data_IF_451407396005
#
_entry.id   IF_451407396005
#
_cell.length_a   1.000
_cell.length_b   1.000
_cell.length_c   1.000
_cell.angle_alpha   90.00
_cell.angle_beta   90.00
_cell.angle_gamma   90.00
#
_symmetry.space_group_name_H-M   'P 1'
#
loop_
_entity.id
_entity.type
_entity.pdbx_description
1 polymer ?
#
# COMPACT_ATOMS: atom_id res chain seq x y z
N UNK A 1 16.73 -9.08 -22.60
CA UNK A 1 17.55 -8.14 -21.74
C UNK A 1 16.19 -6.92 -21.15
N UNK A 2 15.52 -6.43 -21.95
CA UNK A 2 14.88 -5.08 -21.99
C UNK A 2 13.87 -5.53 -21.29
N UNK A 3 13.32 -6.70 -21.23
CA UNK A 3 11.77 -7.74 -19.76
C UNK A 3 12.47 -7.33 -18.92
N UNK A 4 13.66 -7.80 -18.18
CA UNK A 4 14.06 -7.82 -16.58
C UNK A 4 14.26 -6.57 -16.70
N UNK A 5 14.76 -5.52 -17.13
CA UNK A 5 14.19 -4.22 -16.69
C UNK A 5 13.04 -3.80 -16.13
N UNK A 6 12.43 -4.24 -17.02
CA UNK A 6 11.09 -3.61 -17.10
C UNK A 6 10.04 -4.08 -15.77
N UNK A 7 10.32 -5.32 -15.16
CA UNK A 7 10.13 -6.16 -14.47
C UNK A 7 10.57 -5.61 -13.26
N UNK A 8 11.78 -5.58 -13.11
CA UNK A 8 12.99 -4.45 -12.44
C UNK A 8 12.29 -3.06 -11.75
N UNK A 9 11.98 -2.74 -12.35
CA UNK A 9 11.20 -1.34 -12.28
C UNK A 9 9.73 -1.44 -11.71
N UNK A 10 9.06 -2.52 -12.18
CA UNK A 10 7.76 -2.50 -11.37
C UNK A 10 7.83 -3.36 -10.32
N UNK A 11 8.67 -3.94 -9.61
CA UNK A 11 8.87 -4.29 -8.56
C UNK A 11 8.89 -3.64 -7.33
N UNK A 12 10.13 -2.23 -7.62
CA UNK A 12 10.92 -1.55 -7.03
C UNK A 12 9.78 -0.16 -6.86
N UNK A 13 8.60 -0.81 -8.16
CA UNK A 13 7.62 0.38 -7.84
C UNK A 13 6.62 -0.08 -6.49
N UNK A 14 6.43 -1.58 -6.43
CA UNK A 14 5.90 -2.41 -6.05
C UNK A 14 6.34 -2.11 -4.66
N UNK A 15 7.26 -2.36 -4.07
CA UNK A 15 8.12 -2.23 -2.94
C UNK A 15 7.88 -0.67 -1.67
N UNK A 16 8.36 -0.20 -3.04
CA UNK A 16 8.20 1.57 -2.66
C UNK A 16 6.49 1.94 -2.40
N UNK A 17 5.95 1.61 -3.05
CA UNK A 17 4.24 1.49 -2.73
C UNK A 17 3.87 1.54 -1.53
N UNK A 18 4.59 0.07 -1.11
CA UNK A 18 4.17 -0.47 0.22
C UNK A 18 5.20 -0.31 1.42
N UNK A 19 5.81 0.98 1.15
CA UNK A 19 6.60 1.54 2.07
C UNK A 19 8.28 0.65 2.48
N UNK A 20 8.06 -0.51 1.68
CA UNK A 20 9.57 -1.02 2.08
C UNK A 20 10.76 -0.89 1.54
N UNK A 21 11.36 0.16 1.91
CA UNK A 21 12.59 1.01 1.28
C UNK A 21 13.63 0.17 1.63
N UNK A 22 13.54 -0.61 3.00
CA UNK A 22 14.65 -1.37 2.95
C UNK A 22 14.72 -2.89 2.44
N UNK A 23 13.58 -3.42 2.17
CA UNK A 23 13.50 -4.78 1.12
C UNK A 23 14.11 -4.58 -0.27
N UNK A 24 13.64 -2.88 -0.73
CA UNK A 24 14.80 -2.86 -1.53
C UNK A 24 16.20 -2.66 -1.13
N UNK A 25 16.67 -2.61 -0.39
CA UNK A 25 18.22 -2.58 -0.08
C UNK A 25 18.58 -3.83 0.72
N UNK A 26 17.94 -4.76 0.79
CA UNK A 26 18.39 -6.38 1.87
C UNK A 26 18.35 -7.29 -0.18
N UNK A 27 17.71 -7.15 -1.22
CA UNK A 27 17.94 -7.52 -1.63
C UNK A 27 18.90 -6.95 -2.79
N UNK A 28 20.52 -7.10 -2.55
CA UNK A 28 21.45 -5.78 -2.73
C UNK A 28 22.38 -6.75 -3.48
N UNK A 29 22.23 -7.99 -4.06
CA UNK A 29 23.53 -8.68 -5.10
C UNK A 29 22.92 -8.50 -6.48
N UNK A 30 22.11 -7.75 -6.97
CA UNK A 30 21.98 -7.85 -8.44
C UNK A 30 21.15 -6.47 -8.93
N UNK A 31 21.04 -5.74 -7.81
CA UNK A 31 19.58 -4.81 -8.62
C UNK A 31 20.40 -3.43 -8.27
N UNK A 32 21.23 -2.98 -8.93
CA UNK A 32 21.53 -1.24 -8.71
C UNK A 32 20.80 -1.04 -9.35
N UNK A 33 19.88 -1.30 -10.31
CA UNK A 33 19.24 -1.11 -11.25
C UNK A 33 17.75 -0.65 -10.61
N UNK A 34 17.38 -1.22 -9.47
CA UNK A 34 15.79 -0.97 -8.76
C UNK A 34 16.33 -0.11 -7.80
N UNK A 35 17.18 0.60 -7.55
CA UNK A 35 17.80 1.76 -6.66
C UNK A 35 17.40 3.21 -7.66
N UNK A 36 18.42 2.81 -8.78
CA UNK A 36 17.54 3.75 -9.59
C UNK A 36 16.38 4.29 -10.29
N UNK A 37 15.64 2.93 -9.89
CA UNK A 37 14.11 3.17 -10.63
C UNK A 37 13.28 3.72 -9.71
N UNK A 38 13.41 2.92 -8.68
CA UNK A 38 13.10 4.15 -7.01
C UNK A 38 13.00 5.40 -6.68
N UNK A 39 14.57 5.78 -6.92
CA UNK A 39 14.91 7.01 -6.78
C UNK A 39 14.51 7.74 -8.13
N UNK A 40 13.72 7.10 -9.34
CA UNK A 40 13.89 7.77 -10.70
C UNK A 40 12.64 8.06 -10.84
N UNK A 41 11.42 7.06 -9.41
CA UNK A 41 9.95 7.31 -9.35
C UNK A 41 9.92 8.37 -7.92
N UNK A 42 10.46 8.84 -6.95
CA UNK A 42 10.76 9.58 -6.16
C UNK A 42 10.53 10.96 -6.98
N UNK A 43 11.82 11.16 -7.18
CA UNK A 43 11.82 12.24 -8.21
C UNK A 43 11.21 12.92 -9.17
N UNK A 44 10.35 11.90 -9.40
CA UNK A 44 9.33 12.14 -10.68
C UNK A 44 8.07 12.54 -10.21
N UNK A 45 7.21 11.80 -9.28
CA UNK A 45 6.50 12.31 -8.54
C UNK A 45 6.84 13.70 -7.80
N UNK A 46 7.88 13.66 -7.24
CA UNK A 46 8.31 15.50 -6.99
C UNK A 46 8.05 16.35 -7.64
N UNK A 47 8.67 15.98 -9.25
CA UNK A 47 8.27 16.78 -10.51
C UNK A 47 7.09 17.29 -11.24
N UNK A 48 5.71 17.09 -10.92
CA UNK A 48 5.21 17.65 -11.13
C UNK A 48 4.30 16.91 -12.47
N UNK A 49 5.43 15.74 -13.27
CA UNK A 49 4.89 14.60 -14.39
C UNK A 49 3.85 13.91 -13.65
N UNK A 50 2.72 13.93 -12.85
CA UNK A 50 2.17 12.69 -12.17
C UNK A 50 1.01 12.34 -13.21
N UNK A 51 0.43 13.46 -14.49
CA UNK A 51 -0.38 12.93 -14.71
C UNK A 51 -0.46 12.23 -16.16
N UNK A 52 0.92 12.77 -16.98
CA UNK A 52 1.56 11.82 -17.50
C UNK A 52 1.34 10.19 -17.76
N UNK A 53 1.80 10.29 -16.25
CA UNK A 53 2.09 8.95 -15.87
C UNK A 53 1.14 7.95 -15.19
N UNK A 54 -0.04 8.58 -14.67
CA UNK A 54 -1.15 8.56 -14.56
C UNK A 54 -1.55 7.61 -15.94
N UNK A 55 -1.52 8.52 -16.95
CA UNK A 55 -1.89 7.75 -17.66
C UNK A 55 -1.07 6.74 -18.61
N UNK A 56 -0.20 6.63 -18.51
CA UNK A 56 0.58 5.43 -19.03
C UNK A 56 0.50 4.48 -18.38
N UNK A 57 0.42 4.47 -16.94
CA UNK A 57 -0.13 3.31 -15.93
C UNK A 57 -1.48 2.89 -16.13
N UNK A 58 -2.16 3.87 -16.19
CA UNK A 58 -3.86 3.58 -16.62
C UNK A 58 -3.80 2.81 -17.94
N UNK A 59 -3.04 3.07 -18.89
CA UNK A 59 -3.41 2.44 -20.08
C UNK A 59 -2.59 0.93 -19.99
N UNK A 60 -1.23 1.27 -19.79
CA UNK A 60 -0.40 -0.47 -19.33
C UNK A 60 -1.42 -1.25 -18.41
N UNK A 61 -2.33 -0.96 -17.52
CA UNK A 61 -3.10 -1.79 -17.12
C UNK A 61 -3.75 -2.29 -17.19
N UNK A 62 -4.79 -1.67 -18.06
CA UNK A 62 -6.05 -1.85 -18.94
C UNK A 62 -5.42 -2.76 -20.22
N UNK A 63 -4.52 -2.41 -20.90
CA UNK A 63 -3.60 -3.48 -21.89
C UNK A 63 -3.50 -4.82 -21.28
N UNK A 64 -2.84 -4.82 -20.32
CA UNK A 64 -2.51 -6.18 -19.06
C UNK A 64 -4.19 -7.04 -18.89
N UNK A 65 -4.79 -6.47 -18.60
CA UNK A 65 -6.10 -7.06 -18.53
C UNK A 65 -6.67 -7.47 -19.25
N UNK A 66 -6.48 -6.63 -20.68
CA UNK A 66 -7.44 -7.41 -22.10
C UNK A 66 -6.82 -8.32 -23.02
N UNK A 67 -5.33 -8.41 -22.40
CA UNK A 67 -4.55 -9.41 -22.91
C UNK A 67 -4.59 -10.84 -21.74
N UNK A 68 -5.53 -10.79 -20.56
CA UNK A 68 -5.67 -11.85 -19.29
C UNK A 68 -4.62 -11.58 -18.62
N UNK A 69 -3.18 -10.97 -18.98
CA UNK A 69 -1.81 -10.84 -17.69
C UNK A 69 -2.53 -10.28 -16.08
N UNK A 70 -3.49 -10.99 -15.69
CA UNK A 70 -4.44 -10.47 -14.16
C UNK A 70 -3.55 -11.06 -13.00
N UNK A 71 -2.51 -12.04 -13.17
CA UNK A 71 -2.05 -12.21 -11.44
C UNK A 71 -1.57 -11.25 -10.81
N UNK A 72 -0.93 -9.90 -11.02
CA UNK A 72 -0.53 -8.92 -10.07
C UNK A 72 -1.37 -7.80 -10.65
N UNK A 73 -2.46 -7.79 -11.40
CA UNK A 73 -3.40 -6.39 -11.64
C UNK A 73 -3.90 -6.34 -10.27
N UNK A 74 -4.24 -6.51 -9.51
CA UNK A 74 -4.86 -5.91 -8.06
C UNK A 74 -3.76 -4.95 -7.32
N UNK A 75 -2.65 -5.89 -6.87
CA UNK A 75 -1.21 -4.69 -6.59
C UNK A 75 -1.14 -3.37 -7.54
N UNK A 76 -1.17 -3.64 -8.92
CA UNK A 76 -0.79 -2.54 -9.72
C UNK A 76 -1.58 -1.26 -9.43
N UNK A 77 -3.30 -1.99 -9.36
CA UNK A 77 -4.40 -1.47 -9.11
C UNK A 77 -4.07 -0.21 -7.53
N UNK A 78 -3.79 -1.21 -7.27
CA UNK A 78 -3.68 -0.30 -5.58
C UNK A 78 -2.34 0.69 -5.77
N UNK A 79 -0.92 0.49 -6.41
CA UNK A 79 -0.45 1.48 -6.92
C UNK A 79 -0.66 1.98 -7.55
N UNK A 80 -1.44 2.59 -8.85
CA UNK A 80 -2.29 3.23 -9.27
C UNK A 80 -2.96 4.46 -8.33
N UNK A 81 -4.00 3.52 -7.58
CA UNK A 81 -5.01 4.32 -6.73
C UNK A 81 -3.50 5.12 -5.40
N UNK A 82 -2.76 4.67 -5.13
CA UNK A 82 -2.00 5.72 -3.99
C UNK A 82 -1.69 6.82 -4.57
N UNK A 83 -1.01 6.58 -6.24
CA UNK A 83 -0.64 8.14 -6.89
C UNK A 83 -1.59 8.52 -6.98
N UNK A 84 -3.05 8.34 -7.21
CA UNK A 84 -4.16 8.82 -7.76
C UNK A 84 -4.66 9.69 -6.25
N UNK A 85 -4.64 8.91 -5.18
CA UNK A 85 -5.11 9.77 -3.75
C UNK A 85 -4.04 10.94 -3.83
N UNK A 86 -2.81 10.79 -3.70
CA UNK A 86 -1.52 11.88 -4.11
C UNK A 86 -1.65 13.17 -4.70
N UNK A 87 -2.56 12.56 -5.92
CA UNK A 87 -2.75 13.60 -7.19
C UNK A 87 -4.19 14.28 -6.88
N UNK A 88 -4.88 13.98 -5.84
CA UNK A 88 -6.21 14.44 -5.24
C UNK A 88 -7.37 14.19 -6.11
N UNK A 89 -7.21 12.67 -6.48
CA UNK A 89 -8.15 12.49 -7.76
C UNK A 89 -8.59 10.99 -7.25
N UNK A 90 -9.23 10.93 -5.94
CA UNK A 90 -10.41 10.03 -5.01
C UNK A 90 -11.34 9.17 -5.62
N UNK A 91 -11.92 9.68 -6.34
CA UNK A 91 -12.84 9.35 -7.21
C UNK A 91 -12.12 8.05 -8.37
N UNK A 92 -11.42 8.38 -8.88
CA UNK A 92 -10.12 7.66 -10.16
C UNK A 92 -9.85 6.48 -9.23
N UNK A 93 -9.29 6.95 -8.25
CA UNK A 93 -8.66 5.64 -7.03
C UNK A 93 -9.39 4.98 -6.62
N UNK A 94 -10.79 5.65 -6.20
CA UNK A 94 -11.75 4.50 -5.86
C UNK A 94 -12.13 3.26 -7.12
N UNK A 95 -12.54 3.75 -7.91
CA UNK A 95 -12.92 3.07 -9.21
C UNK A 95 -11.59 1.87 -9.70
N UNK A 96 -10.70 2.58 -9.61
CA UNK A 96 -9.19 1.34 -9.48
C UNK A 96 -9.12 0.12 -8.33
N UNK A 97 -9.66 0.59 -7.37
CA UNK A 97 -9.35 -0.25 -6.11
C UNK A 97 -10.58 -1.53 -6.84
N UNK A 98 -12.04 -0.71 -6.31
CA UNK A 98 -13.48 -1.39 -6.91
C UNK A 98 -12.85 -2.56 -7.95
N UNK A 99 -12.28 -1.96 -8.95
CA UNK A 99 -11.81 -2.84 -10.18
C UNK A 99 -11.04 -4.13 -9.48
N UNK A 100 -9.85 -3.63 -9.06
CA UNK A 100 -9.09 -4.53 -8.34
C UNK A 100 -9.88 -5.53 -7.38
N UNK A 101 -10.06 -5.74 -6.58
CA UNK A 101 -10.69 -6.37 -5.46
C UNK A 101 -12.54 -7.24 -6.51
N UNK A 102 -12.67 -6.73 -7.26
CA UNK A 102 -13.60 -7.31 -8.49
C UNK A 102 -13.08 -8.54 -9.42
N UNK A 103 -11.51 -8.18 -9.46
CA UNK A 103 -10.93 -8.90 -10.10
C UNK A 103 -10.11 -10.53 -9.42
N UNK A 104 -9.85 -9.83 -8.11
CA UNK A 104 -9.58 -10.75 -6.97
C UNK A 104 -10.96 -11.47 -6.81
N UNK A 105 -12.37 -11.42 -7.05
CA UNK A 105 -13.19 -12.13 -6.64
C UNK A 105 -13.46 -13.07 -7.60
N UNK A 106 -13.21 -12.78 -9.15
CA UNK A 106 -13.75 -13.37 -10.40
C UNK A 106 -12.38 -14.20 -10.23
N UNK A 107 -10.94 -14.07 -10.12
CA UNK A 107 -10.12 -14.61 -10.01
C UNK A 107 -9.66 -16.20 -9.11
N UNK A 108 -10.67 -15.70 -7.82
CA UNK A 108 -9.80 -16.14 -7.06
C UNK A 108 -8.05 -15.04 -6.21
N UNK A 109 -7.85 -14.69 -6.86
CA UNK A 109 -6.85 -13.98 -6.39
C UNK A 109 -6.91 -12.70 -5.40
N UNK A 110 -6.61 -13.73 -3.92
CA UNK A 110 -6.66 -12.97 -2.93
C UNK A 110 -5.76 -11.85 -2.07
N UNK A 111 -4.42 -12.61 -2.42
CA UNK A 111 -3.50 -12.03 -1.99
C UNK A 111 -3.58 -10.16 -1.48
N UNK A 112 -3.49 -9.59 -2.40
CA UNK A 112 -3.90 -8.33 -2.25
C UNK A 112 -4.79 -7.43 -1.41
N UNK A 113 -6.18 -7.97 -0.94
CA UNK A 113 -7.22 -7.35 -0.46
C UNK A 113 -7.28 -6.37 0.04
N UNK A 114 -6.67 -6.72 1.72
CA UNK A 114 -6.32 -6.61 3.14
C UNK A 114 -5.99 -4.64 2.10
N UNK A 115 -4.70 -4.72 1.39
CA UNK A 115 -4.31 -3.71 0.87
C UNK A 115 -4.96 -2.37 -0.13
N UNK A 116 -6.24 -3.29 -0.48
CA UNK A 116 -6.63 -2.65 -1.71
C UNK A 116 -8.20 -2.35 -0.88
N UNK A 117 -8.38 -2.64 0.78
CA UNK A 117 -9.75 -2.20 1.15
C UNK A 117 -9.29 -0.82 2.13
N UNK A 118 -7.72 -1.18 2.59
CA UNK A 118 -7.47 -0.02 3.14
C UNK A 118 -7.04 0.75 2.65
N UNK A 119 -6.20 0.78 1.41
CA UNK A 119 -6.55 2.16 0.33
C UNK A 119 -7.74 3.14 -0.07
N UNK A 120 -8.61 2.19 -0.21
CA UNK A 120 -10.52 2.60 -0.20
C UNK A 120 -10.25 3.30 0.60
N UNK A 121 -10.39 3.07 1.99
CA UNK A 121 -10.74 3.96 3.10
C UNK A 121 -10.37 5.35 2.48
N UNK A 122 -8.77 5.64 2.56
CA UNK A 122 -8.54 6.65 2.07
C UNK A 122 -9.23 7.85 1.35
N UNK A 123 -10.25 6.93 0.20
CA UNK A 123 -10.83 7.39 -1.09
C UNK A 123 -12.28 8.14 -0.40
N UNK A 124 -12.80 7.59 0.80
CA UNK A 124 -14.14 8.61 1.67
C UNK A 124 -13.85 9.45 2.32
N UNK A 125 -15.04 10.51 2.08
CA UNK A 125 -14.88 11.72 2.90
C UNK A 125 -15.39 11.03 4.09
N UNK A 126 -16.42 9.96 3.84
CA UNK A 126 -17.45 9.87 5.22
C UNK A 126 -16.56 9.34 6.47
N UNK A 127 -16.57 9.39 7.85
CA UNK A 127 -15.35 8.61 8.21
C UNK A 127 -16.14 6.93 8.72
N UNK A 128 -17.20 7.06 8.85
CA UNK A 128 -18.03 5.61 9.17
C UNK A 128 -17.96 4.50 8.11
N UNK A 129 -17.85 5.21 6.50
CA UNK A 129 -17.38 4.55 5.61
C UNK A 129 -16.19 4.30 5.56
N UNK A 130 -15.17 5.28 5.86
CA UNK A 130 -13.57 4.99 6.11
C UNK A 130 -13.13 3.70 7.46
N UNK A 131 -13.82 4.14 8.31
CA UNK A 131 -13.91 2.58 9.93
C UNK A 131 -13.97 1.88 8.84
N UNK A 132 -15.59 1.04 8.54
CA UNK A 132 -16.01 0.03 7.94
C UNK A 132 -14.95 -0.78 6.58
N UNK A 133 -14.25 0.19 6.00
CA UNK A 133 -13.05 -0.36 5.25
C UNK A 133 -11.78 -0.57 5.64
N UNK A 134 -11.79 0.05 6.67
CA UNK A 134 -10.22 0.21 7.65
C UNK A 134 -10.55 -1.20 8.51
N UNK A 135 -11.87 -1.06 9.06
CA UNK A 135 -11.98 -2.19 10.01
C UNK A 135 -11.90 -3.99 8.87
N UNK A 136 -12.68 -3.84 7.84
CA UNK A 136 -12.50 -5.22 7.13
C UNK A 136 -10.86 -5.25 6.66
N UNK A 137 -10.19 -4.19 6.02
CA UNK A 137 -8.78 -4.47 5.47
C UNK A 137 -8.48 -5.09 6.72
N UNK A 138 -8.25 -4.72 8.43
CA UNK A 138 -7.77 -4.98 9.75
C UNK A 138 -7.91 -6.81 9.75
N UNK A 139 -8.92 -6.71 9.97
CA UNK A 139 -9.97 -8.33 10.14
C UNK A 139 -9.12 -9.62 8.51
N UNK A 140 -9.34 -8.93 7.75
CA UNK A 140 -8.56 -9.70 6.35
C UNK A 140 -7.24 -10.11 7.19
N UNK A 141 -6.52 -8.81 7.14
CA UNK A 141 -4.75 -9.05 7.29
C UNK A 141 -4.89 -10.03 8.14
N UNK A 142 -5.22 -9.93 9.47
CA UNK A 142 -5.49 -10.70 11.04
C UNK A 142 -5.97 -12.06 10.35
N UNK A 143 -6.44 -12.71 9.94
CA UNK A 143 -6.89 -13.44 9.60
C UNK A 143 -6.07 -14.67 8.46
N UNK A 144 -5.99 -13.77 7.50
CA UNK A 144 -4.62 -14.47 6.73
C UNK A 144 -2.84 -14.19 6.92
N UNK A 145 -2.64 -13.54 8.25
CA UNK A 145 -1.24 -13.45 9.11
C UNK A 145 -0.24 -12.51 8.09
N UNK A 146 -1.21 -11.45 7.46
CA UNK A 146 -0.45 -10.74 6.53
C UNK A 146 0.01 -9.44 7.55
N UNK A 147 0.94 -9.69 8.03
CA UNK A 147 1.36 -8.87 9.11
C UNK A 147 1.80 -7.27 8.97
N UNK A 148 2.14 -7.25 7.98
CA UNK A 148 2.77 -5.83 7.19
C UNK A 148 1.63 -5.29 6.86
N UNK A 149 0.22 -5.39 6.24
CA UNK A 149 -1.26 -5.15 5.96
C UNK A 149 -1.95 -5.02 7.37
N UNK A 150 -1.96 -6.20 8.17
CA UNK A 150 -2.42 -5.69 9.33
C UNK A 150 -1.96 -4.21 10.15
N UNK A 151 -0.53 -4.33 10.31
CA UNK A 151 0.02 -3.04 11.06
C UNK A 151 -0.59 -1.67 10.55
N UNK A 152 -0.53 -1.70 8.81
CA UNK A 152 -0.90 -0.24 8.66
C UNK A 152 -2.52 -0.19 8.75
N UNK A 153 -3.34 -0.88 8.34
CA UNK A 153 -4.39 -1.07 8.85
C UNK A 153 -4.97 -0.74 10.14
N UNK A 154 -4.30 -1.32 10.99
CA UNK A 154 -4.48 -0.46 12.64
C UNK A 154 -3.35 1.14 12.96
N UNK A 155 -2.82 1.31 11.97
CA UNK A 155 -2.18 2.52 12.34
C UNK A 155 -3.24 3.59 11.59
N UNK A 156 -3.86 3.10 10.46
CA UNK A 156 -4.85 4.35 9.67
C UNK A 156 -6.19 3.83 10.56
N UNK A 157 -6.54 3.00 11.07
CA UNK A 157 -7.53 2.76 11.78
C UNK A 157 -7.63 3.75 13.40
N UNK A 158 -6.07 3.69 13.89
CA UNK A 158 -5.55 4.81 15.14
C UNK A 158 -5.47 6.06 14.83
N UNK A 159 -4.95 6.74 13.51
CA UNK A 159 -4.87 7.90 12.95
C UNK A 159 -6.53 8.49 12.65
N UNK A 160 -7.56 7.91 12.66
CA UNK A 160 -9.22 7.71 12.19
C UNK A 160 -9.84 7.90 13.98
N UNK A 161 -9.60 7.24 14.46
CA UNK A 161 -10.24 7.10 16.21
C UNK A 161 -9.29 7.52 17.36
N UNK A 162 -8.15 7.64 17.25
CA UNK A 162 -7.40 7.57 18.41
C UNK A 162 -7.64 6.74 19.47
N UNK A 163 -7.70 7.30 20.82
CA UNK A 163 -7.87 6.45 21.71
C UNK A 163 -8.80 4.95 21.97
N UNK A 164 -10.30 4.92 20.60
CA UNK A 164 -10.61 4.04 20.78
C UNK A 164 -9.92 2.79 20.47
N UNK A 165 -9.19 2.95 18.95
CA UNK A 165 -8.36 1.98 18.13
C UNK A 165 -6.76 1.85 18.71
N UNK A 166 -6.76 2.27 20.20
CA UNK A 166 -5.49 2.14 20.96
C UNK A 166 -4.91 0.87 21.56
N UNK A 167 -5.76 -0.13 21.59
CA UNK A 167 -5.98 -1.37 22.49
C UNK A 167 -4.91 -2.10 21.44
N UNK A 168 -5.94 -1.84 19.79
CA UNK A 168 -5.33 -2.85 18.59
C UNK A 168 -4.42 -2.48 18.04
N UNK A 169 -3.55 -1.53 18.10
CA UNK A 169 -2.78 -1.18 17.77
C UNK A 169 -1.43 -1.16 18.52
N UNK A 170 -1.47 -1.18 20.00
CA UNK A 170 -0.64 -1.62 20.91
C UNK A 170 -0.10 -3.42 20.72
N UNK A 171 -1.44 -4.14 20.44
CA UNK A 171 -1.44 -5.24 20.42
C UNK A 171 -0.86 -6.15 18.94
N UNK A 172 -1.26 -5.38 18.20
CA UNK A 172 -0.55 -5.12 16.76
C UNK A 172 0.66 -4.75 17.07
N UNK A 173 1.61 -4.36 17.00
CA UNK A 173 2.74 -3.72 17.49
C UNK A 173 3.74 -4.57 18.18
N UNK A 174 3.07 -5.20 19.49
CA UNK A 174 3.62 -5.90 19.91
C UNK A 174 4.11 -7.81 19.34
N UNK A 175 3.33 -8.14 18.38
CA UNK A 175 3.43 -9.51 17.78
C UNK A 175 4.32 -9.30 16.70
N UNK A 176 5.05 -7.89 16.35
CA UNK A 176 6.04 -7.65 15.02
C UNK A 176 6.90 -8.17 15.74
N UNK A 177 8.30 -8.49 14.41
CA UNK A 177 9.37 -9.44 14.80
C UNK A 177 10.05 -8.47 15.22
N UNK A 178 10.79 -8.27 16.43
CA UNK A 178 12.23 -7.16 17.42
C UNK A 178 12.89 -6.65 16.28
N UNK A 179 13.20 -7.65 14.44
CA UNK A 179 14.16 -7.02 13.87
C UNK A 179 13.45 -6.45 12.73
N UNK A 180 12.03 -6.40 12.33
CA UNK A 180 11.85 -5.17 11.35
C UNK A 180 12.01 -4.08 11.39
N UNK A 181 12.37 -3.54 10.19
CA UNK A 181 12.91 -2.44 9.86
C UNK A 181 12.05 -1.90 9.02
N UNK A 182 10.51 -2.03 9.32
CA UNK A 182 9.36 -1.57 8.86
C UNK A 182 9.22 0.03 9.01
N UNK A 183 9.23 1.32 8.56
CA UNK A 183 9.10 2.56 8.38
C UNK A 183 7.44 2.68 9.26
N UNK A 184 6.97 1.77 8.94
CA UNK A 184 5.29 1.88 8.98
C UNK A 184 5.13 1.86 10.99
N UNK A 185 6.17 0.44 12.09
CA UNK A 185 6.60 0.22 12.69
C UNK A 185 7.37 1.31 13.80
N UNK A 186 8.46 2.20 13.15
CA UNK A 186 8.63 3.71 13.52
C UNK A 186 7.32 4.44 13.62
N UNK A 187 6.44 4.86 12.98
CA UNK A 187 5.27 5.07 12.61
C UNK A 187 4.78 4.92 14.02
N UNK A 188 3.82 3.58 14.18
CA UNK A 188 3.53 3.40 14.84
C UNK A 188 3.98 3.62 16.79
N UNK A 189 4.48 3.12 16.94
CA UNK A 189 5.71 4.02 18.45
C UNK A 189 5.66 4.82 18.51
N UNK A 190 5.93 5.75 17.79
CA UNK A 190 5.35 7.53 17.62
C UNK A 190 4.12 8.21 17.96
N UNK A 191 3.44 7.37 17.18
CA UNK A 191 1.76 7.04 17.21
C UNK A 191 1.50 7.19 18.90
N UNK A 192 1.90 5.84 19.34
CA UNK A 192 1.48 5.60 20.81
C UNK A 192 2.10 6.28 22.20
N UNK A 193 3.26 6.80 21.61
CA UNK A 193 4.34 7.58 22.74
C UNK A 193 3.74 8.92 22.67
N UNK A 194 2.63 9.61 21.87
CA UNK A 194 1.93 10.68 22.02
C UNK A 194 0.74 10.68 22.69
N UNK A 195 0.15 9.34 22.91
CA UNK A 195 -0.91 9.48 23.83
C UNK A 195 -0.22 8.73 25.04
N UNK A 196 0.69 8.33 25.46
CA UNK A 196 1.16 7.77 26.44
C UNK A 196 2.29 8.85 27.23
N UNK A 197 2.26 10.39 27.31
CA UNK A 197 3.26 11.34 27.90
C UNK A 197 3.96 10.87 29.32
N UNK A 198 3.84 9.52 29.76
CA UNK A 198 4.15 9.36 31.51
C UNK A 198 5.33 8.56 31.53
N UNK A 199 6.45 8.45 30.38
CA UNK A 199 8.05 7.91 30.76
C UNK A 199 8.79 9.26 30.08
N UNK A 200 8.98 10.53 30.53
CA UNK A 200 9.86 11.66 31.10
C UNK A 200 10.24 11.79 32.54
#
# INVERSE_FOLDING_TARGET
>A
MNDLLATGASYAMVLRALGDDNAMLEQRDGFDNWRLAGANWQAFIERGVLSAHIATMTTLLDTLRTVGLNVYSPLYDAILARVLIEAAQPKRARHRLDTGLQLAEDTGMHFYDAGLLRLRAHTHIDPDVRQADIGAALELAHREGATLFELRSALDDFELRGQPAHAELVDVVSRMPTTSAWPELSRAQVALDRLDPKTG
#
